data_IF_716401424593
#
_entry.id   IF_716401424593
#
_cell.length_a   1.000
_cell.length_b   1.000
_cell.length_c   1.000
_cell.angle_alpha   90.00
_cell.angle_beta   90.00
_cell.angle_gamma   90.00
#
_symmetry.space_group_name_H-M   'P 1'
#
loop_
_entity.id
_entity.type
_entity.pdbx_description
1 polymer ?
#
# COMPACT_ATOMS: atom_id res chain seq x y z
N UNK A 1 3.72 -16.61 -19.71
CA UNK A 1 2.93 -17.48 -19.46
C UNK A 1 3.41 -17.89 -17.63
N UNK A 2 3.43 -17.37 -16.63
CA UNK A 2 3.98 -18.34 -15.27
C UNK A 2 3.06 -17.79 -14.13
N UNK A 3 2.18 -17.05 -14.43
CA UNK A 3 1.33 -16.46 -13.19
C UNK A 3 0.76 -17.42 -12.31
N UNK A 4 0.63 -19.01 -12.33
CA UNK A 4 0.18 -20.03 -11.75
C UNK A 4 0.30 -20.76 -10.13
N UNK A 5 1.93 -20.52 -10.16
CA UNK A 5 2.76 -21.16 -9.45
C UNK A 5 3.06 -20.31 -7.89
N UNK A 6 2.72 -19.16 -7.95
CA UNK A 6 2.94 -18.23 -6.64
C UNK A 6 1.92 -19.28 -5.22
N UNK A 7 2.92 -19.71 -4.28
CA UNK A 7 1.75 -20.58 -3.00
C UNK A 7 0.45 -18.86 -2.49
N UNK A 8 -0.48 -18.91 -2.17
CA UNK A 8 -1.22 -17.97 -1.54
C UNK A 8 -0.53 -17.71 -0.53
N UNK A 9 -0.16 -16.12 -0.38
CA UNK A 9 -0.17 -15.61 1.08
C UNK A 9 -0.51 -16.38 2.32
N UNK A 10 0.02 -16.88 3.15
CA UNK A 10 -0.67 -16.96 4.73
C UNK A 10 -0.40 -15.34 5.30
N UNK A 11 -1.43 -14.95 5.57
CA UNK A 11 -1.91 -14.17 6.54
C UNK A 11 -1.50 -14.93 7.96
N UNK A 12 -0.46 -13.92 8.95
CA UNK A 12 -0.44 -14.41 10.21
C UNK A 12 -0.88 -13.11 11.02
N UNK A 13 -1.36 -13.72 11.80
CA UNK A 13 -2.00 -12.45 13.14
C UNK A 13 -0.87 -12.27 14.45
N UNK A 14 -0.60 -11.39 14.72
CA UNK A 14 -0.14 -10.82 15.88
C UNK A 14 -0.94 -9.65 16.66
N UNK A 15 -0.74 -9.77 17.96
CA UNK A 15 -1.54 -8.97 18.91
C UNK A 15 -0.64 -8.08 19.60
N UNK A 16 -0.62 -6.94 19.65
CA UNK A 16 -0.10 -5.96 19.88
C UNK A 16 -0.48 -4.80 21.25
N UNK A 17 0.30 -5.19 22.24
CA UNK A 17 -0.74 -4.25 23.41
C UNK A 17 -0.64 -2.92 23.35
N UNK A 18 -1.79 -2.54 23.88
CA UNK A 18 -2.41 -0.69 23.83
C UNK A 18 -1.86 -0.45 25.54
N UNK A 19 -0.35 0.20 25.39
CA UNK A 19 -0.44 0.72 27.33
C UNK A 19 0.57 0.68 28.00
N UNK A 20 0.87 0.71 28.78
CA UNK A 20 2.22 0.08 30.16
C UNK A 20 1.71 -0.86 31.03
N UNK A 21 0.20 -0.92 31.26
CA UNK A 21 -0.81 -2.12 31.98
C UNK A 21 -0.65 -3.41 32.05
N UNK A 22 -1.70 -3.75 32.94
CA UNK A 22 -1.48 -5.44 32.99
C UNK A 22 -3.13 -5.72 32.31
N UNK A 23 -4.48 -4.51 32.36
CA UNK A 23 -4.92 -5.32 31.47
C UNK A 23 -5.24 -4.05 30.16
N UNK A 24 -4.46 -4.38 29.19
CA UNK A 24 -4.17 -3.61 27.76
C UNK A 24 -5.01 -4.11 26.93
N UNK A 25 -5.73 -3.49 26.29
CA UNK A 25 -6.39 -3.87 25.09
C UNK A 25 -5.03 -4.15 24.34
N UNK A 26 -5.61 -5.46 23.33
CA UNK A 26 -4.88 -5.53 22.46
C UNK A 26 -5.39 -5.19 20.83
N UNK A 27 -4.45 -4.52 19.97
CA UNK A 27 -4.48 -4.36 18.43
C UNK A 27 -4.27 -5.79 17.76
N UNK A 28 -4.84 -6.19 16.98
CA UNK A 28 -4.56 -7.25 15.99
C UNK A 28 -4.34 -6.40 14.64
N UNK A 29 -3.09 -7.00 14.22
CA UNK A 29 -2.36 -6.75 13.59
C UNK A 29 -2.11 -8.13 13.00
N UNK A 30 -2.14 -7.74 11.05
CA UNK A 30 -2.18 -9.04 10.40
C UNK A 30 -0.64 -8.64 9.14
N UNK A 31 -0.02 -9.43 8.91
CA UNK A 31 1.20 -9.22 7.82
C UNK A 31 0.65 -10.58 7.22
N UNK A 32 1.03 -9.86 6.35
CA UNK A 32 1.44 -11.39 4.69
C UNK A 32 2.76 -12.19 4.88
N UNK A 33 2.78 -13.35 4.76
CA UNK A 33 3.84 -14.33 4.72
C UNK A 33 4.57 -13.86 3.22
N UNK A 34 5.82 -13.64 3.01
CA UNK A 34 6.48 -13.48 1.60
C UNK A 34 7.19 -14.96 0.87
N UNK A 35 6.90 -15.34 -0.14
CA UNK A 35 7.64 -16.10 -0.92
C UNK A 35 8.49 -15.57 -2.16
N UNK A 36 7.96 -15.20 -3.08
CA UNK A 36 8.54 -14.14 -4.16
C UNK A 36 7.67 -13.19 -4.45
N UNK A 37 8.41 -12.46 -5.35
CA UNK A 37 7.69 -11.20 -5.84
C UNK A 37 8.85 -10.20 -6.39
N UNK A 38 8.17 -9.52 -7.39
CA UNK A 38 9.17 -7.73 -7.39
C UNK A 38 9.40 -7.19 -6.64
N UNK A 39 10.38 -6.15 -7.02
CA UNK A 39 10.63 -4.82 -6.31
C UNK A 39 9.14 -4.33 -5.32
N UNK A 40 8.62 -4.29 -5.96
CA UNK A 40 7.27 -3.54 -5.20
C UNK A 40 6.80 -4.13 -4.27
N UNK A 41 6.42 -5.37 -4.52
CA UNK A 41 6.24 -6.06 -3.92
C UNK A 41 6.99 -6.41 -2.64
N UNK A 42 8.51 -6.66 -2.85
CA UNK A 42 9.14 -6.88 -1.38
C UNK A 42 9.25 -5.78 -0.42
N UNK A 43 9.18 -4.94 -1.35
CA UNK A 43 9.44 -3.45 -0.58
C UNK A 43 8.13 -3.12 0.35
N UNK A 44 7.29 -3.52 -0.36
CA UNK A 44 5.52 -2.98 0.20
C UNK A 44 5.90 -4.12 1.55
N UNK A 45 6.60 -5.29 1.59
CA UNK A 45 6.21 -6.76 2.53
C UNK A 45 7.32 -6.01 3.35
N UNK A 46 8.49 -5.44 2.77
CA UNK A 46 9.77 -5.07 4.31
C UNK A 46 8.96 -4.24 4.93
N UNK A 47 8.68 -3.03 4.84
CA UNK A 47 8.20 -1.79 5.49
C UNK A 47 7.25 -2.55 6.19
N UNK A 48 6.19 -3.13 5.82
CA UNK A 48 5.23 -4.27 6.81
C UNK A 48 6.00 -4.87 8.14
N UNK A 49 7.14 -5.44 7.46
CA UNK A 49 7.60 -6.32 8.34
C UNK A 49 8.70 -5.55 9.64
N UNK A 50 8.98 -4.31 8.81
CA UNK A 50 9.58 -3.24 9.76
C UNK A 50 8.76 -2.78 10.48
N UNK A 51 7.54 -2.42 10.47
CA UNK A 51 6.79 -2.19 11.26
C UNK A 51 6.06 -2.82 12.03
N UNK A 52 6.02 -4.02 11.89
CA UNK A 52 5.61 -5.12 12.82
C UNK A 52 7.16 -5.48 13.89
N UNK A 53 8.34 -5.76 13.79
CA UNK A 53 9.30 -5.14 14.28
C UNK A 53 9.50 -4.70 15.55
N UNK A 54 9.56 -3.32 15.08
CA UNK A 54 8.95 -2.01 15.63
C UNK A 54 7.74 -2.26 16.89
N UNK A 55 6.49 -2.55 16.58
CA UNK A 55 5.64 -2.68 17.23
C UNK A 55 5.53 -3.77 18.24
N UNK A 56 6.09 -5.03 17.82
CA UNK A 56 6.53 -6.20 18.85
C UNK A 56 7.91 -6.18 19.52
N UNK A 57 8.74 -4.69 19.62
CA UNK A 57 9.64 -5.03 20.26
C UNK A 57 10.80 -6.03 19.58
N UNK A 58 10.87 -6.45 18.76
CA UNK A 58 11.99 -7.27 18.42
C UNK A 58 12.97 -7.37 18.05
N UNK A 59 13.07 -5.83 17.76
CA UNK A 59 15.00 -5.30 17.29
C UNK A 59 15.88 -5.61 18.52
N UNK A 60 15.46 -5.54 19.85
CA UNK A 60 16.37 -5.90 20.60
C UNK A 60 17.73 -7.27 20.84
N UNK A 61 16.68 -8.50 20.60
CA UNK A 61 17.00 -9.84 20.08
C UNK A 61 16.97 -10.69 18.96
N UNK A 62 18.79 -10.71 18.46
CA UNK A 62 19.09 -11.14 17.26
C UNK A 62 18.50 -12.45 17.17
N UNK A 63 18.22 -13.59 17.93
CA UNK A 63 17.90 -14.75 18.02
C UNK A 63 16.11 -15.06 17.20
N UNK A 64 15.48 -13.60 18.29
CA UNK A 64 13.86 -13.64 17.99
C UNK A 64 14.09 -12.85 16.25
N UNK A 65 14.58 -11.93 15.97
CA UNK A 65 14.58 -11.77 14.62
C UNK A 65 14.63 -12.20 13.53
N UNK A 66 15.49 -13.40 14.21
CA UNK A 66 16.12 -14.64 12.93
C UNK A 66 14.70 -15.70 12.73
N UNK A 67 14.54 -16.56 14.14
CA UNK A 67 13.68 -16.76 14.44
C UNK A 67 11.92 -16.33 13.20
N UNK A 68 12.03 -15.22 13.66
CA UNK A 68 10.09 -14.49 13.66
C UNK A 68 10.39 -14.01 11.78
N UNK A 69 11.82 -14.24 11.27
CA UNK A 69 11.83 -13.98 9.75
C UNK A 69 11.93 -15.33 9.04
N UNK A 70 12.15 -16.51 9.70
CA UNK A 70 11.75 -18.01 9.74
C UNK A 70 10.27 -18.20 9.36
N UNK A 71 9.48 -17.68 10.24
CA UNK A 71 8.05 -18.06 10.33
C UNK A 71 7.51 -17.21 9.20
N UNK A 72 7.62 -16.20 9.16
CA UNK A 72 7.11 -14.83 7.84
C UNK A 72 7.75 -15.38 6.46
N UNK A 73 8.77 -15.27 6.02
CA UNK A 73 8.94 -16.07 4.82
C UNK A 73 9.28 -17.56 4.11
N UNK A 74 8.71 -17.24 3.13
CA UNK A 74 8.38 -18.97 2.75
C UNK A 74 8.74 -19.59 1.72
N UNK A 75 9.77 -19.81 1.19
CA UNK A 75 9.52 -21.32 0.07
C UNK A 75 10.79 -20.31 -0.59
N UNK A 76 11.04 -19.62 -1.76
CA UNK A 76 12.39 -18.95 -2.27
C UNK A 76 12.81 -18.07 -1.28
N UNK A 77 11.85 -17.17 -0.92
CA UNK A 77 12.46 -16.14 0.15
C UNK A 77 13.06 -16.60 0.92
N UNK A 78 12.24 -18.15 2.02
CA UNK A 78 12.82 -18.53 3.04
C UNK A 78 14.30 -19.14 2.80
N UNK A 79 14.35 -19.80 1.43
CA UNK A 79 15.70 -20.38 1.25
C UNK A 79 17.05 -19.40 0.87
N UNK A 80 16.46 -18.31 0.24
CA UNK A 80 17.35 -17.02 0.41
C UNK A 80 17.83 -16.45 1.62
N UNK A 81 17.05 -16.44 2.57
CA UNK A 81 17.06 -16.39 3.54
C UNK A 81 17.94 -16.98 4.59
N UNK A 82 18.01 -17.99 4.42
CA UNK A 82 18.26 -19.42 5.42
C UNK A 82 19.97 -19.32 4.65
N UNK A 83 20.19 -19.03 3.32
CA UNK A 83 20.96 -19.31 2.77
C UNK A 83 22.77 -18.23 3.13
N UNK A 84 21.76 -16.99 3.31
CA UNK A 84 22.27 -15.35 3.58
C UNK A 84 22.85 -15.75 5.36
N UNK A 85 21.91 -16.81 6.08
CA UNK A 85 21.84 -16.46 7.18
C UNK A 85 22.99 -17.50 7.75
N UNK A 86 23.42 -18.54 7.10
CA UNK A 86 24.48 -19.56 7.14
C UNK A 86 25.95 -18.99 7.46
N UNK A 87 26.17 -17.84 6.25
CA UNK A 87 27.41 -17.19 5.82
C UNK A 87 27.87 -15.83 7.00
N UNK A 88 26.51 -15.97 8.06
CA UNK A 88 27.36 -14.89 9.84
C UNK A 88 27.27 -15.49 10.46
N UNK A 89 27.65 -14.93 11.17
CA UNK A 89 28.23 -15.60 12.48
C UNK A 89 27.50 -15.49 13.84
N UNK A 90 26.40 -16.19 14.38
CA UNK A 90 26.03 -15.93 15.61
C UNK A 90 24.43 -14.88 15.28
N UNK A 91 23.65 -15.21 15.80
CA UNK A 91 21.77 -14.29 15.81
C UNK A 91 22.35 -13.45 16.56
N UNK A 92 22.63 -11.91 15.86
CA UNK A 92 22.63 -10.38 16.64
C UNK A 92 21.99 -9.67 15.69
N UNK A 93 21.25 -8.69 15.95
CA UNK A 93 20.25 -8.04 15.21
C UNK A 93 21.28 -6.86 14.17
N UNK A 94 22.72 -6.80 14.47
CA UNK A 94 23.93 -6.37 13.31
C UNK A 94 23.61 -7.74 12.39
N UNK A 95 24.09 -8.65 12.53
CA UNK A 95 23.87 -9.76 11.47
C UNK A 95 22.26 -10.13 10.75
N UNK A 96 21.68 -9.29 11.65
CA UNK A 96 20.33 -10.05 11.04
C UNK A 96 20.13 -8.62 9.67
N UNK A 97 20.21 -7.40 9.74
CA UNK A 97 20.70 -6.07 8.54
C UNK A 97 21.24 -7.14 7.69
N UNK A 98 22.40 -7.07 8.31
CA UNK A 98 23.54 -7.92 7.09
C UNK A 98 22.86 -8.88 5.90
N UNK A 99 21.88 -10.11 6.95
CA UNK A 99 21.24 -10.86 5.95
C UNK A 99 20.55 -10.22 5.48
N UNK A 100 19.39 -9.38 5.93
CA UNK A 100 18.30 -8.82 5.63
C UNK A 100 18.48 -7.90 4.01
N UNK A 101 19.94 -7.18 3.95
CA UNK A 101 20.49 -6.47 3.00
C UNK A 101 20.98 -7.41 2.05
N UNK A 102 21.54 -8.63 2.19
CA UNK A 102 21.91 -9.91 0.96
C UNK A 102 20.37 -10.45 0.39
N UNK A 103 19.52 -10.56 1.03
CA UNK A 103 18.22 -10.94 0.66
C UNK A 103 17.49 -9.66 -0.13
N UNK A 104 17.47 -8.45 0.56
CA UNK A 104 17.15 -7.85 -0.47
C UNK A 104 17.43 -7.54 -1.91
N UNK A 105 18.76 -8.04 -1.93
CA UNK A 105 19.72 -7.74 -3.70
C UNK A 105 19.28 -8.49 -4.45
N UNK A 106 18.51 -9.59 -3.74
CA UNK A 106 17.89 -10.97 -4.98
C UNK A 106 16.13 -10.74 -5.23
N UNK A 107 15.58 -9.72 -4.49
CA UNK A 107 14.56 -9.23 -5.03
C UNK A 107 14.09 -7.74 -5.61
N UNK A 108 15.66 -6.97 -5.57
CA UNK A 108 15.43 -5.65 -5.98
C UNK A 108 16.09 -5.93 -8.07
N UNK A 109 15.75 -5.03 -8.71
CA UNK A 109 16.03 -4.75 -9.97
C UNK A 109 17.27 -3.94 -9.78
N UNK A 110 18.44 -4.31 -10.58
CA UNK A 110 19.46 -3.17 -10.80
C UNK A 110 18.84 -1.88 -10.97
N UNK A 111 19.75 -1.01 -10.12
CA UNK A 111 19.12 0.49 -10.16
C UNK A 111 17.90 0.61 -9.91
N UNK A 112 17.19 0.07 -8.84
CA UNK A 112 15.69 0.11 -7.92
C UNK A 112 15.42 1.32 -7.43
N UNK A 113 16.37 2.49 -7.71
CA UNK A 113 16.22 3.64 -7.36
C UNK A 113 15.56 4.47 -8.55
N UNK A 114 16.10 4.40 -9.57
CA UNK A 114 15.56 5.28 -10.93
C UNK A 114 14.51 4.43 -11.22
N UNK A 115 14.65 2.83 -10.95
CA UNK A 115 13.38 2.03 -11.73
C UNK A 115 11.72 2.40 -10.69
N UNK A 116 12.03 2.91 -9.31
CA UNK A 116 11.04 3.64 -8.77
C UNK A 116 10.20 4.93 -9.21
N UNK A 117 11.40 5.65 -9.71
CA UNK A 117 11.43 7.18 -9.82
C UNK A 117 10.91 7.11 -11.42
N UNK A 118 10.78 6.14 -12.55
CA UNK A 118 10.69 6.08 -13.58
C UNK A 118 9.24 5.95 -13.24
N UNK A 119 8.74 4.47 -12.24
CA UNK A 119 7.33 4.22 -12.62
C UNK A 119 6.49 5.30 -11.49
N UNK A 120 7.14 6.41 -10.86
CA UNK A 120 6.50 7.65 -10.40
C UNK A 120 6.48 8.44 -11.61
N UNK A 121 6.97 8.64 -12.57
CA UNK A 121 7.32 9.52 -13.49
C UNK A 121 6.09 9.45 -14.84
N UNK A 122 6.22 8.33 -14.95
CA UNK A 122 5.67 7.27 -16.39
C UNK A 122 3.81 6.52 -16.05
N UNK A 123 3.83 6.86 -14.35
CA UNK A 123 2.28 6.50 -13.83
C UNK A 123 0.93 7.59 -14.82
N UNK A 124 0.42 6.71 -15.84
CA UNK A 124 -0.78 7.29 -16.15
C UNK A 124 -2.10 7.28 -14.84
N UNK A 125 -2.90 8.31 -14.77
CA UNK A 125 -3.76 8.33 -14.25
C UNK A 125 -4.75 7.65 -15.57
N UNK A 126 -5.18 6.39 -15.04
CA UNK A 126 -6.48 6.17 -15.97
C UNK A 126 -7.60 6.67 -15.35
N UNK A 127 -9.06 6.74 -16.58
CA UNK A 127 -10.57 6.96 -16.67
C UNK A 127 -10.86 6.51 -14.81
N UNK A 128 -10.41 5.32 -14.42
CA UNK A 128 -11.48 4.91 -13.46
C UNK A 128 -10.45 5.10 -11.93
N UNK A 129 -9.39 5.54 -12.08
CA UNK A 129 -8.79 5.99 -10.97
C UNK A 129 -9.04 7.00 -10.95
N UNK A 130 -9.12 7.56 -9.03
CA UNK A 130 -9.50 8.73 -8.68
C UNK A 130 -8.46 9.62 -8.45
N UNK A 131 -8.19 11.46 -8.41
CA UNK A 131 -7.13 11.89 -8.31
C UNK A 131 -6.47 11.30 -6.44
N UNK A 132 -7.46 11.02 -5.75
CA UNK A 132 -6.89 10.86 -4.65
C UNK A 132 -6.22 9.21 -4.54
N UNK A 133 -6.65 8.63 -5.26
CA UNK A 133 -6.27 7.12 -5.22
C UNK A 133 -5.10 7.50 -6.25
N UNK A 134 -4.63 7.80 -7.24
CA UNK A 134 -3.15 8.08 -7.77
C UNK A 134 -2.36 8.87 -6.91
N UNK A 135 -2.97 10.33 -6.16
CA UNK A 135 -2.16 10.80 -4.72
C UNK A 135 -1.67 9.75 -4.27
N UNK A 136 -2.54 8.60 -3.54
CA UNK A 136 -1.91 7.79 -2.60
C UNK A 136 -1.24 7.22 -3.16
N UNK A 137 -1.40 6.48 -4.24
CA UNK A 137 -0.36 5.57 -4.59
C UNK A 137 0.77 6.23 -5.30
N UNK A 138 1.07 7.72 -5.50
CA UNK A 138 2.25 8.15 -6.32
C UNK A 138 3.14 8.03 -4.37
N UNK A 139 2.52 9.06 -3.72
CA UNK A 139 3.08 8.97 -1.81
C UNK A 139 3.61 7.53 -1.63
N UNK A 140 3.00 6.46 -1.85
CA UNK A 140 3.23 4.89 -1.41
C UNK A 140 4.34 4.75 -2.32
N UNK A 141 4.78 4.91 -3.60
CA UNK A 141 6.36 4.43 -4.90
C UNK A 141 6.93 5.52 -3.96
N UNK A 142 6.77 6.92 -3.58
CA UNK A 142 7.56 7.72 -3.40
C UNK A 142 8.11 7.24 -1.81
N UNK A 143 7.27 6.84 -0.95
CA UNK A 143 8.20 6.17 0.13
C UNK A 143 8.89 4.15 0.23
N UNK A 144 8.62 3.95 -0.99
CA UNK A 144 9.44 2.87 -1.16
C UNK A 144 10.84 3.46 -1.34
N UNK A 145 10.82 4.15 -2.07
CA UNK A 145 12.29 5.01 -2.55
C UNK A 145 13.20 4.92 -0.80
N UNK A 146 12.51 5.36 -0.28
CA UNK A 146 13.26 5.62 1.07
C UNK A 146 13.41 4.13 2.29
N UNK A 147 12.88 3.11 1.03
CA UNK A 147 12.68 1.62 2.15
C UNK A 147 13.79 1.24 1.17
N UNK A 148 14.77 1.23 0.40
CA UNK A 148 15.77 0.74 -0.26
C UNK A 148 16.76 0.73 0.78
N UNK A 149 17.89 -0.11 0.51
CA UNK A 149 18.80 -0.03 1.53
C UNK A 149 19.71 1.11 0.87
N UNK A 150 20.87 1.52 1.81
CA UNK A 150 21.77 2.66 1.25
C UNK A 150 21.02 3.62 1.01
N UNK A 151 19.75 4.22 0.85
CA UNK A 151 19.33 5.38 -0.07
C UNK A 151 18.21 6.27 1.00
N UNK A 152 18.67 7.09 1.78
CA UNK A 152 17.89 8.18 2.67
C UNK A 152 17.16 9.41 2.54
N UNK A 153 17.73 9.49 0.68
CA UNK A 153 17.15 10.57 -0.12
C UNK A 153 15.87 10.64 -0.76
N UNK A 154 14.91 11.10 0.22
CA UNK A 154 13.28 11.17 -0.46
C UNK A 154 13.42 11.97 -2.12
N UNK A 155 12.16 11.58 -2.29
CA UNK A 155 12.30 12.42 -3.77
C UNK A 155 11.24 13.42 -3.01
N UNK A 156 11.66 14.93 -4.39
CA UNK A 156 11.65 16.04 -3.76
C UNK A 156 9.93 16.39 -3.62
N UNK A 157 9.36 17.21 -3.33
CA UNK A 157 7.90 17.48 -3.30
C UNK A 157 7.48 18.21 -4.30
N UNK A 158 8.35 18.91 -5.02
CA UNK A 158 8.72 19.69 -6.05
C UNK A 158 8.56 18.68 -7.49
N UNK A 159 9.44 17.46 -7.27
CA UNK A 159 9.43 16.76 -8.53
C UNK A 159 8.23 16.16 -8.11
N UNK A 160 7.49 15.23 -7.33
CA UNK A 160 6.28 14.73 -7.34
C UNK A 160 4.99 15.93 -7.71
N UNK A 161 5.63 16.91 -7.24
CA UNK A 161 4.52 17.83 -7.76
C UNK A 161 4.14 18.22 -9.36
N UNK A 162 5.40 18.63 -10.08
CA UNK A 162 5.58 18.39 -11.25
C UNK A 162 4.85 16.94 -11.93
N UNK A 163 5.15 16.03 -11.01
CA UNK A 163 4.66 15.06 -12.09
C UNK A 163 3.31 14.90 -12.45
N UNK A 164 2.75 14.95 -10.71
CA UNK A 164 1.10 14.79 -10.61
C UNK A 164 0.48 15.82 -11.39
N UNK A 165 1.11 16.92 -11.42
CA UNK A 165 0.09 17.52 -12.52
C UNK A 165 0.22 17.14 -13.81
N UNK A 166 0.95 17.34 -14.48
CA UNK A 166 1.85 16.40 -15.52
C UNK A 166 0.54 15.18 -16.30
N UNK A 167 0.21 14.17 -15.44
CA UNK A 167 -0.52 13.20 -15.40
C UNK A 167 -1.55 13.59 -15.94
N UNK A 168 -2.57 14.71 -14.93
CA UNK A 168 -3.47 15.33 -15.15
C UNK A 168 -4.56 15.03 -16.69
N UNK A 169 -6.05 15.31 -17.05
CA UNK A 169 -6.29 15.46 -18.05
C UNK A 169 -6.00 16.63 -18.46
N UNK A 170 -5.51 17.03 -19.48
CA UNK A 170 -4.86 18.86 -20.33
C UNK A 170 -6.29 19.80 -19.52
N UNK A 171 -7.01 19.62 -19.78
CA UNK A 171 -7.92 20.81 -19.68
C UNK A 171 -8.13 21.19 -18.19
N UNK A 172 -7.48 19.87 -17.46
CA UNK A 172 -7.74 20.34 -16.14
C UNK A 172 -6.60 21.38 -15.69
N UNK A 173 -5.38 20.94 -16.52
CA UNK A 173 -3.87 21.59 -16.46
C UNK A 173 -3.62 22.59 -16.56
N UNK A 174 -4.56 23.07 -17.68
CA UNK A 174 -5.20 24.19 -18.30
C UNK A 174 -5.83 24.77 -17.30
N UNK A 175 -6.92 24.72 -17.16
CA UNK A 175 -7.42 25.20 -15.87
C UNK A 175 -6.95 25.45 -14.69
N UNK A 176 -5.79 24.92 -13.91
CA UNK A 176 -4.87 25.02 -12.87
C UNK A 176 -3.80 26.26 -13.24
N UNK A 177 -3.41 25.91 -14.72
CA UNK A 177 -2.68 27.07 -15.03
C UNK A 177 -3.76 28.99 -14.98
N UNK A 178 -4.35 28.74 -15.65
CA UNK A 178 -5.76 29.94 -15.95
C UNK A 178 -6.08 30.24 -14.14
N UNK A 179 -5.92 29.81 -13.36
CA UNK A 179 -6.37 29.80 -12.01
C UNK A 179 -5.35 31.14 -11.19
N UNK A 180 -4.31 31.04 -11.41
CA UNK A 180 -2.83 31.34 -10.85
C UNK A 180 -2.52 31.06 -9.94
N UNK A 181 -2.79 29.79 -9.39
CA UNK A 181 -2.70 29.66 -8.21
C UNK A 181 -0.98 28.58 -7.97
N UNK A 182 -0.48 28.74 -6.88
CA UNK A 182 0.21 27.98 -6.64
C UNK A 182 0.40 27.72 -5.40
N UNK A 183 0.28 25.63 -5.78
CA UNK A 183 0.31 24.98 -4.75
C UNK A 183 1.50 24.97 -4.09
N UNK A 184 1.85 24.77 -2.87
CA UNK A 184 3.39 24.64 -1.79
C UNK A 184 3.47 23.38 -1.47
N UNK A 185 2.45 22.43 -2.06
CA UNK A 185 2.59 20.89 -1.54
C UNK A 185 1.17 20.24 -2.40
N UNK A 186 2.08 18.93 -2.86
CA UNK A 186 1.21 17.72 -3.45
C UNK A 186 -0.11 17.90 -2.71
N UNK A 187 -0.55 17.76 -1.58
CA UNK A 187 -1.58 17.72 -1.19
C UNK A 187 -2.50 18.92 -1.61
N UNK A 188 -2.26 20.09 -1.66
CA UNK A 188 -3.03 20.98 -1.75
C UNK A 188 -3.15 21.54 -3.57
N UNK A 189 -2.07 21.17 -4.35
CA UNK A 189 -2.15 20.87 -5.68
C UNK A 189 -3.57 19.58 -5.92
N UNK A 190 -3.14 18.43 -5.02
CA UNK A 190 -4.39 17.18 -5.11
C UNK A 190 -5.76 17.67 -5.10
N UNK A 191 -5.97 18.60 -3.95
CA UNK A 191 -7.09 19.05 -3.36
C UNK A 191 -7.90 19.97 -4.63
N UNK A 192 -7.30 20.51 -5.14
CA UNK A 192 -7.48 21.66 -6.73
C UNK A 192 -8.22 20.56 -7.91
N UNK A 193 -7.38 19.01 -8.06
CA UNK A 193 -7.88 18.42 -9.40
C UNK A 193 -8.49 17.71 -8.68
N UNK A 194 -8.86 17.19 -7.03
CA UNK A 194 -10.55 16.33 -7.06
C UNK A 194 -11.52 17.54 -6.98
N UNK A 195 -11.46 18.81 -6.65
CA UNK A 195 -12.54 19.28 -7.12
C UNK A 195 -13.04 19.13 -8.28
N UNK A 196 -11.90 19.78 -9.59
CA UNK A 196 -12.23 19.58 -10.97
C UNK A 196 -12.93 18.08 -11.23
N UNK A 197 -11.98 16.77 -10.34
CA UNK A 197 -12.66 15.56 -10.45
C UNK A 197 -14.38 15.71 -10.17
N UNK A 198 -14.69 16.27 -8.84
CA UNK A 198 -15.63 16.21 -8.93
C UNK A 198 -16.81 16.72 -9.29
N UNK A 199 -16.78 18.08 -10.36
CA UNK A 199 -17.44 18.94 -11.05
C UNK A 199 -17.62 18.22 -12.11
N UNK A 200 -16.99 17.09 -13.03
CA UNK A 200 -16.66 16.50 -14.11
C UNK A 200 -18.00 15.69 -14.00
N UNK A 201 -17.18 14.92 -13.03
CA UNK A 201 -18.53 13.61 -12.56
C UNK A 201 -20.20 14.22 -12.22
N UNK A 202 -20.42 15.13 -11.62
CA UNK A 202 -21.59 15.94 -11.76
C UNK A 202 -22.20 16.26 -12.85
N UNK A 203 -21.66 16.52 -13.99
CA UNK A 203 -21.51 16.75 -15.39
C UNK A 203 -22.09 15.67 -16.63
N UNK A 204 -21.62 13.86 -15.82
CA UNK A 204 -21.29 13.02 -17.06
C UNK A 204 -22.86 12.44 -16.32
N UNK A 205 -23.66 12.37 -17.26
CA UNK A 205 -25.40 11.32 -17.14
C UNK A 205 -25.44 10.33 -16.45
N UNK A 206 -23.83 9.90 -17.54
CA UNK A 206 -23.91 7.88 -16.69
C UNK A 206 -23.53 7.82 -15.37
N UNK A 207 -22.63 8.87 -14.96
CA UNK A 207 -22.11 8.46 -13.45
C UNK A 207 -22.88 8.47 -12.60
N UNK A 208 -24.15 9.46 -13.11
CA UNK A 208 -25.71 10.18 -11.78
C UNK A 208 -26.38 8.42 -12.01
N UNK A 209 -26.36 8.37 -12.90
CA UNK A 209 -27.27 7.02 -12.84
C UNK A 209 -26.85 5.23 -12.16
N UNK A 210 -25.05 5.45 -12.09
CA UNK A 210 -24.54 4.65 -11.10
C UNK A 210 -24.57 4.72 -9.93
N UNK A 211 -24.41 6.29 -9.27
CA UNK A 211 -24.90 6.76 -7.92
C UNK A 211 -26.62 6.28 -7.12
N UNK A 212 -27.34 6.51 -8.18
CA UNK A 212 -29.13 6.25 -7.91
C UNK A 212 -29.14 4.90 -7.86
N UNK A 213 -28.41 4.18 -8.84
CA UNK A 213 -29.07 2.95 -8.64
C UNK A 213 -28.17 1.69 -7.32
N UNK A 214 -27.27 2.27 -6.58
CA UNK A 214 -26.76 2.11 -5.73
C UNK A 214 -27.51 2.66 -4.40
N UNK A 215 -28.35 3.26 -4.46
CA UNK A 215 -29.08 3.94 -3.92
C UNK A 215 -30.67 4.24 -3.46
N UNK A 216 -30.95 3.25 -4.37
CA UNK A 216 -32.81 2.55 -4.05
C UNK A 216 -32.70 1.61 -2.55
N UNK A 217 -33.18 2.15 -1.59
CA UNK A 217 -33.94 1.11 -0.41
C UNK A 217 -34.82 0.53 -1.30
N UNK A 218 -34.82 -0.73 -0.73
CA UNK A 218 -36.03 -1.40 -0.61
C UNK A 218 -37.11 -0.70 0.54
N UNK A 219 -37.63 -1.21 0.37
CA UNK A 219 -39.35 -0.41 1.37
C UNK A 219 -39.21 -1.94 2.00
N UNK A 220 -39.55 -1.75 3.29
CA UNK A 220 -39.66 -2.75 4.46
C UNK A 220 -41.29 -3.40 4.04
N UNK A 221 -41.31 -5.07 3.62
CA UNK A 221 -42.96 -5.52 3.91
C UNK A 221 -43.16 -5.20 4.83
N UNK A 222 -44.04 -4.76 5.95
CA UNK A 222 -45.04 -5.08 6.76
C UNK A 222 -45.59 -5.44 6.48
N UNK A 223 -46.94 -6.66 7.60
CA UNK A 223 -47.65 -7.30 7.28
C UNK A 223 -48.70 -6.44 7.07
N UNK A 224 -49.96 -7.44 5.86
CA UNK A 224 -51.34 -7.00 6.20
C UNK A 224 -51.89 -8.28 6.49
N UNK A 225 -52.30 -9.28 7.46
CA UNK A 225 -53.71 -10.02 8.15
C UNK A 225 -54.59 -8.99 7.52
N UNK A 226 -56.10 -10.01 6.84
CA UNK A 226 -57.63 -9.75 7.09
C UNK A 226 -57.81 -11.01 6.78
N UNK A 227 -58.22 -12.00 7.27
CA UNK A 227 -59.61 -12.52 7.68
C UNK A 227 -60.33 -12.10 6.68
N UNK A 228 -60.84 -13.30 6.03
CA UNK A 228 -62.75 -13.06 5.06
C UNK A 228 -62.89 -14.63 4.90
N UNK A 229 -63.79 -15.31 6.09
CA UNK A 229 -64.13 -16.25 5.80
C UNK A 229 -65.33 -16.60 4.42
N UNK A 230 -65.12 -18.18 4.25
CA UNK A 230 -66.68 -18.86 4.22
C UNK A 230 -66.70 -18.85 2.72
N UNK A 231 -66.90 -20.44 2.01
CA UNK A 231 -67.29 -21.38 1.58
C UNK A 231 -66.87 -22.47 0.29
N UNK A 232 -66.69 -23.64 0.09
CA UNK A 232 -67.34 -24.71 0.12
C UNK A 232 -67.07 -25.93 0.35
#
# INVERSE_FOLDING_TARGET
MADGLKPDPVSLTYYVPIGTGEDEDRVKITIKTFSSGDTVEWLTWLKSFERLIRLKRWGQDGPTLFLNARIILRDMALDIFNAAAADVEGATPHNFNLVMMRVAREFLVQDAREYLIDMIHNRRKTRDVTVTDHLAAMRQMATLVTTLPENDTPVSEESLMYHFKKIMPYEWQTKYEESGREASTLTERSRYFTRLEMHADRKDPRMQQRKDSTRSPNPPKQQREEEARCRA
#
